data_IF_937760890839
#
_entry.id   IF_937760890839
#
_cell.length_a   1.000
_cell.length_b   1.000
_cell.length_c   1.000
_cell.angle_alpha   90.00
_cell.angle_beta   90.00
_cell.angle_gamma   90.00
#
_symmetry.space_group_name_H-M   'P 1'
#
loop_
_entity.id
_entity.type
_entity.pdbx_description
1 polymer ?
#
# COMPACT_ATOMS: atom_id res chain seq x y z
N UNK A 1 -4.50 23.39 -13.34
CA UNK A 1 -3.30 23.26 -12.67
C UNK A 1 -2.26 22.72 -13.54
N UNK A 2 -1.36 23.36 -13.62
CA UNK A 2 0.05 22.21 -14.12
C UNK A 2 -0.04 21.22 -12.88
N UNK A 3 0.50 19.66 -13.23
CA UNK A 3 0.27 18.84 -12.10
C UNK A 3 1.45 18.89 -11.19
N UNK A 4 0.99 19.03 -9.98
CA UNK A 4 2.25 18.91 -8.54
C UNK A 4 2.63 17.71 -8.19
N UNK A 5 4.17 17.59 -8.13
CA UNK A 5 4.36 16.11 -7.84
C UNK A 5 4.26 15.83 -6.28
N UNK A 6 3.44 14.91 -6.28
CA UNK A 6 2.92 14.46 -4.66
C UNK A 6 4.28 13.90 -3.80
N UNK A 7 3.91 14.11 -2.33
CA UNK A 7 4.88 14.26 -1.56
C UNK A 7 4.10 13.64 0.00
N UNK A 8 5.40 13.22 0.92
CA UNK A 8 4.57 13.22 1.90
C UNK A 8 4.01 14.26 2.63
N UNK A 9 5.07 15.33 2.27
CA UNK A 9 4.81 17.00 3.13
C UNK A 9 3.93 17.63 2.68
N UNK A 10 3.54 17.33 1.61
CA UNK A 10 2.08 18.22 0.60
C UNK A 10 1.09 17.56 0.54
N UNK A 11 1.21 16.62 0.42
CA UNK A 11 0.00 15.20 0.68
C UNK A 11 -1.50 16.14 0.81
N UNK A 12 -1.56 16.27 2.19
CA UNK A 12 -2.60 17.02 3.15
C UNK A 12 -3.07 18.29 2.84
N UNK A 13 -2.28 18.85 2.04
CA UNK A 13 -2.19 20.44 1.43
C UNK A 13 -3.18 20.50 0.03
N UNK A 14 -2.43 19.10 -0.75
CA UNK A 14 -3.26 18.99 -1.96
C UNK A 14 -4.55 18.75 -1.63
N UNK A 15 -4.64 17.94 -0.88
CA UNK A 15 -6.09 16.67 -0.65
C UNK A 15 -6.80 17.80 -0.07
N UNK A 16 -6.88 19.04 0.71
CA UNK A 16 -7.65 20.11 1.07
C UNK A 16 -7.57 20.99 0.21
N UNK A 17 -6.59 21.34 -0.48
CA UNK A 17 -6.77 22.46 -1.51
C UNK A 17 -8.05 22.02 -3.01
N UNK A 18 -8.11 20.71 -2.88
CA UNK A 18 -8.84 20.11 -3.96
C UNK A 18 -10.33 19.85 -3.15
N UNK A 19 -10.33 20.45 -2.05
CA UNK A 19 -11.53 20.07 -1.70
C UNK A 19 -12.43 19.30 -0.20
N UNK A 20 -11.39 18.48 -0.49
CA UNK A 20 -11.88 17.06 0.29
C UNK A 20 -10.82 16.82 1.85
N UNK A 21 -11.80 16.93 3.00
CA UNK A 21 -11.49 16.88 3.93
C UNK A 21 -12.81 15.95 4.85
N UNK A 22 -11.98 15.27 6.21
CA UNK A 22 -13.05 14.49 6.59
C UNK A 22 -13.39 13.28 5.86
N UNK A 23 -14.89 12.71 6.20
CA UNK A 23 -15.01 11.59 5.60
C UNK A 23 -15.44 11.91 4.46
N UNK A 24 -14.51 11.04 3.72
CA UNK A 24 -14.99 10.07 2.51
C UNK A 24 -15.16 8.69 2.25
N UNK A 25 -15.68 8.68 0.72
CA UNK A 25 -16.09 7.35 0.47
C UNK A 25 -14.79 6.06 0.10
N UNK A 26 -13.55 6.71 -0.62
CA UNK A 26 -13.12 6.03 -1.07
C UNK A 26 -11.75 6.44 -1.80
N UNK A 27 -10.54 6.25 -0.72
CA UNK A 27 -9.27 6.13 -1.56
C UNK A 27 -8.56 5.08 -2.24
N UNK A 28 -7.78 5.52 -3.48
CA UNK A 28 -6.96 4.71 -3.87
C UNK A 28 -5.52 5.14 -4.14
N UNK A 29 -4.41 4.45 -3.55
CA UNK A 29 -3.42 4.55 -4.00
C UNK A 29 -2.74 3.68 -5.00
N UNK A 30 -1.82 4.04 -5.86
CA UNK A 30 -1.34 3.57 -7.00
C UNK A 30 -0.37 4.62 -7.57
N UNK A 31 0.85 5.18 -6.90
CA UNK A 31 1.85 6.12 -6.94
C UNK A 31 3.20 5.63 -7.87
N UNK A 32 3.63 4.29 -8.11
CA UNK A 32 4.67 3.09 -8.46
C UNK A 32 5.92 3.17 -7.03
N UNK A 33 5.42 3.52 -6.07
CA UNK A 33 6.17 3.76 -5.18
C UNK A 33 6.66 4.21 -3.95
N UNK A 34 6.42 5.23 -3.39
CA UNK A 34 5.88 6.22 -2.11
C UNK A 34 4.50 5.68 -1.44
N UNK A 35 3.93 5.07 -2.18
CA UNK A 35 2.53 4.98 -1.47
C UNK A 35 2.59 4.89 0.39
N UNK A 36 3.34 3.76 0.54
CA UNK A 36 3.63 3.54 1.91
C UNK A 36 3.26 4.67 2.79
N UNK A 37 4.02 5.77 2.24
CA UNK A 37 4.77 7.13 2.98
C UNK A 37 3.60 7.91 2.79
N UNK A 38 2.95 8.31 1.48
CA UNK A 38 2.04 8.63 1.09
C UNK A 38 0.73 8.84 2.11
N UNK A 39 0.28 7.07 2.41
CA UNK A 39 -0.72 7.03 3.54
C UNK A 39 -0.61 7.55 5.07
N UNK A 40 1.00 6.92 5.01
CA UNK A 40 1.22 7.27 6.43
C UNK A 40 0.91 8.57 6.50
N UNK A 41 1.20 9.71 6.06
CA UNK A 41 1.27 11.09 6.13
C UNK A 41 -0.20 11.51 5.87
N UNK A 42 -0.78 10.91 4.57
CA UNK A 42 -1.94 11.41 4.91
C UNK A 42 -2.96 11.06 6.14
N UNK A 43 -3.66 12.85 6.87
CA UNK A 43 -4.67 12.43 7.76
C UNK A 43 -5.79 13.52 7.97
N UNK A 44 -6.05 14.13 6.89
CA UNK A 44 -6.67 15.13 6.57
C UNK A 44 -7.95 14.85 5.76
N UNK A 45 -8.31 13.23 5.87
CA UNK A 45 -9.03 12.71 5.08
C UNK A 45 -9.56 11.38 5.80
N UNK A 46 -10.63 11.08 5.83
CA UNK A 46 -11.48 9.69 6.49
C UNK A 46 -11.82 8.41 5.62
N UNK A 47 -11.06 7.67 4.74
CA UNK A 47 -11.74 7.20 4.07
C UNK A 47 -12.51 6.03 4.46
N UNK A 48 -13.70 5.60 3.60
CA UNK A 48 -14.83 4.11 4.50
C UNK A 48 -13.65 2.99 3.80
N UNK A 49 -13.26 3.04 2.97
CA UNK A 49 -12.89 1.92 1.52
C UNK A 49 -10.98 2.83 1.35
N UNK A 50 -10.07 2.06 1.66
CA UNK A 50 -8.68 2.43 0.87
C UNK A 50 -8.78 1.13 0.01
N UNK A 51 -7.93 1.45 -1.06
CA UNK A 51 -7.06 0.38 -1.83
C UNK A 51 -5.43 0.37 -2.46
N UNK A 52 -5.00 0.26 -2.14
CA UNK A 52 -3.13 0.28 -2.38
C UNK A 52 -2.95 -0.70 -3.16
N UNK A 53 -2.39 -0.70 -4.12
CA UNK A 53 -1.06 -1.38 -4.97
C UNK A 53 0.10 -1.94 -3.82
N UNK A 54 0.29 -3.22 -3.81
CA UNK A 54 1.60 -3.47 -3.01
C UNK A 54 2.46 -4.45 -3.64
N UNK A 55 3.56 -4.68 -3.80
CA UNK A 55 4.43 -5.68 -4.08
C UNK A 55 4.25 -6.96 -3.34
N UNK A 56 3.23 -7.94 -3.63
CA UNK A 56 3.56 -9.16 -4.11
C UNK A 56 4.46 -9.99 -3.55
N UNK A 57 5.71 -9.81 -4.49
CA UNK A 57 7.03 -10.09 -4.27
C UNK A 57 7.02 -10.08 -2.76
N UNK A 58 6.97 -8.86 -2.13
CA UNK A 58 7.58 -9.12 -0.59
C UNK A 58 7.11 -10.20 0.58
N UNK A 59 6.41 -11.18 -0.11
CA UNK A 59 5.71 -11.77 0.71
C UNK A 59 4.50 -11.74 1.94
N UNK A 60 3.98 -12.46 2.69
CA UNK A 60 3.19 -12.51 3.60
C UNK A 60 3.45 -11.89 4.90
N UNK A 61 5.08 -11.92 5.76
CA UNK A 61 5.27 -11.87 6.72
C UNK A 61 5.88 -10.88 6.72
N UNK A 62 7.24 -9.89 6.25
CA UNK A 62 8.18 -9.09 6.44
C UNK A 62 6.85 -7.40 6.29
N UNK A 63 7.09 -7.11 7.52
CA UNK A 63 7.01 -5.55 6.90
C UNK A 63 8.01 -4.60 6.35
N UNK A 64 7.45 -4.51 4.85
CA UNK A 64 8.59 -4.04 4.65
C UNK A 64 7.75 -2.37 3.45
N UNK A 65 9.00 -1.49 3.05
CA UNK A 65 8.81 -0.64 1.47
C UNK A 65 10.14 -0.37 1.44
N UNK A 66 10.24 -0.02 0.29
CA UNK A 66 11.30 1.06 -0.27
C UNK A 66 11.05 2.33 0.54
N UNK A 67 12.96 2.39 1.12
CA UNK A 67 13.18 4.02 1.82
C UNK A 67 12.25 4.92 0.95
N UNK A 68 11.75 6.24 1.60
CA UNK A 68 11.06 7.20 1.12
C UNK A 68 12.16 7.84 0.23
N UNK A 69 11.99 8.35 -0.96
CA UNK A 69 12.28 9.69 -1.61
C UNK A 69 11.91 10.14 -2.04
N UNK A 70 11.60 11.50 -1.75
CA UNK A 70 10.52 12.65 -2.30
C UNK A 70 10.65 12.61 -3.94
N UNK A 71 12.09 12.10 -4.58
CA UNK A 71 11.59 12.67 -6.19
C UNK A 71 11.67 11.42 -6.58
N UNK A 72 11.46 9.98 -5.98
CA UNK A 72 11.13 8.82 -6.83
C UNK A 72 10.42 8.83 -8.19
N UNK A 73 11.15 7.89 -8.67
CA UNK A 73 10.75 7.88 -10.24
C UNK A 73 11.00 6.52 -10.53
N UNK A 74 10.11 5.23 -10.53
CA UNK A 74 10.06 4.14 -11.12
C UNK A 74 10.51 4.09 -12.77
N UNK A 75 11.84 3.57 -12.38
CA UNK A 75 12.03 2.85 -14.26
C UNK A 75 11.74 1.59 -14.54
N UNK A 76 11.29 1.86 -15.27
CA UNK A 76 10.09 0.77 -16.36
C UNK A 76 11.22 0.20 -17.16
N UNK A 77 12.20 0.39 -17.47
CA UNK A 77 13.08 -0.27 -18.00
C UNK A 77 13.90 -1.58 -17.25
N UNK A 78 13.97 -1.42 -16.27
CA UNK A 78 14.35 -1.99 -15.00
C UNK A 78 13.24 -3.27 -14.54
N UNK A 79 13.55 -4.64 -14.33
CA UNK A 79 13.16 -5.58 -14.04
C UNK A 79 14.19 -6.77 -13.00
N UNK A 80 13.14 -7.49 -11.94
CA UNK A 80 11.66 -6.80 -11.55
C UNK A 80 11.77 -4.97 -11.30
N UNK A 81 10.48 -4.63 -10.98
CA UNK A 81 10.06 -3.07 -10.42
C UNK A 81 10.57 -3.86 -8.95
N UNK A 82 11.34 -2.82 -8.39
CA UNK A 82 11.52 -2.64 -7.38
C UNK A 82 11.08 -1.66 -6.33
N UNK A 83 10.01 -1.73 -6.44
CA UNK A 83 9.17 0.07 -5.42
C UNK A 83 7.93 -0.56 -4.72
N UNK A 84 7.40 0.10 -4.37
CA UNK A 84 6.35 -0.12 -3.13
C UNK A 84 6.23 -0.48 -1.58
N UNK A 85 5.38 -0.97 -1.47
CA UNK A 85 5.53 -1.70 0.25
C UNK A 85 4.95 -3.34 -0.03
N UNK A 86 5.12 -4.09 1.42
CA UNK A 86 4.50 -5.58 1.49
C UNK A 86 3.30 -5.25 1.80
N UNK A 87 2.43 -6.09 1.57
CA UNK A 87 1.12 -6.49 2.00
C UNK A 87 1.19 -6.07 3.34
N UNK A 88 2.23 -6.76 4.07
CA UNK A 88 2.10 -6.89 6.05
C UNK A 88 2.32 -5.09 6.09
N UNK A 89 3.51 -4.35 5.67
CA UNK A 89 3.69 -3.18 5.55
C UNK A 89 2.14 -2.08 5.58
N UNK A 90 1.56 -2.02 4.66
CA UNK A 90 0.13 -1.94 4.31
C UNK A 90 -0.78 -2.49 5.41
N UNK A 91 -1.10 -3.47 5.62
CA UNK A 91 -1.81 -4.11 7.10
C UNK A 91 -1.70 -3.31 8.22
N UNK A 92 -0.34 -3.34 8.86
CA UNK A 92 0.44 -2.96 9.89
C UNK A 92 -0.17 -1.11 9.78
N UNK A 93 0.13 -0.54 8.98
CA UNK A 93 -0.79 1.31 8.87
C UNK A 93 -1.43 1.08 8.52
N UNK A 94 -2.32 0.25 8.03
CA UNK A 94 -3.93 0.22 7.82
C UNK A 94 -4.16 -0.19 9.19
N UNK A 95 -4.13 -0.81 9.94
CA UNK A 95 -4.50 -1.16 11.70
C UNK A 95 -4.44 0.22 12.64
N UNK A 96 -3.18 0.26 12.69
CA UNK A 96 -2.22 1.81 13.51
C UNK A 96 -3.57 3.17 13.00
N UNK A 97 -3.90 3.03 11.70
CA UNK A 97 -5.20 4.12 11.18
C UNK A 97 -6.74 4.08 11.21
N UNK A 98 -7.20 2.86 11.94
CA UNK A 98 -8.59 2.62 11.97
C UNK A 98 -9.16 1.60 10.99
N UNK A 99 -8.34 0.70 10.10
CA UNK A 99 -9.07 0.20 9.37
C UNK A 99 -8.40 -1.61 9.17
N UNK A 100 -9.10 -2.13 8.64
CA UNK A 100 -8.36 -3.69 8.51
C UNK A 100 -8.41 -4.21 7.09
N UNK A 101 -7.65 -4.94 6.74
CA UNK A 101 -7.82 -5.66 5.23
C UNK A 101 -8.83 -6.74 5.08
N UNK A 102 -9.56 -6.72 4.32
CA UNK A 102 -10.46 -7.40 4.17
C UNK A 102 -10.29 -8.22 2.65
N UNK A 103 -9.34 -8.07 1.98
CA UNK A 103 -8.99 -8.96 0.99
C UNK A 103 -7.95 -7.85 -0.24
N UNK A 104 -7.44 -9.13 -1.39
CA UNK A 104 -6.46 -8.74 -2.46
C UNK A 104 -7.83 -8.92 -2.89
N UNK A 105 -7.59 -8.55 -4.38
CA UNK A 105 -7.61 -8.39 -5.83
C UNK A 105 -7.19 -9.55 -6.45
N UNK A 106 -7.63 -10.41 -7.23
CA UNK A 106 -7.66 -11.94 -7.92
C UNK A 106 -6.57 -11.94 -8.60
N UNK A 107 -5.54 -10.63 -9.26
CA UNK A 107 -4.38 -10.99 -9.92
C UNK A 107 -3.15 -10.65 -8.68
N UNK A 108 -3.77 -10.68 -7.02
CA UNK A 108 -2.89 -9.79 -6.40
C UNK A 108 -1.82 -8.84 -6.47
N UNK A 109 -2.14 -7.89 -6.79
CA UNK A 109 -1.73 -6.41 -7.14
C UNK A 109 -2.12 -5.37 -6.13
N UNK A 110 -3.78 -5.17 -6.13
CA UNK A 110 -4.01 -4.61 -5.07
C UNK A 110 -4.89 -4.99 -3.48
N UNK A 111 -4.56 -4.50 -2.77
CA UNK A 111 -5.48 -4.67 -1.29
C UNK A 111 -6.34 -3.74 -1.21
N UNK A 112 -7.99 -4.56 -0.43
CA UNK A 112 -8.60 -3.55 0.40
C UNK A 112 -8.29 -3.86 2.04
N UNK A 113 -9.00 -2.45 2.35
CA UNK A 113 -9.00 -2.16 3.65
C UNK A 113 -9.70 -1.05 3.87
N UNK A 114 -11.05 -1.57 4.87
CA UNK A 114 -12.68 -0.96 5.18
C UNK A 114 -11.77 -0.53 6.62
N UNK A 115 -12.49 0.23 6.49
CA UNK A 115 -12.34 1.23 7.92
C UNK A 115 -12.96 0.34 9.32
N UNK A 116 -12.79 0.34 10.26
CA UNK A 116 -13.67 -0.34 11.92
C UNK A 116 -14.68 0.00 11.95
N UNK A 117 -15.47 -0.72 12.42
CA UNK A 117 -17.22 -0.29 12.45
C UNK A 117 -17.95 -0.39 10.92
N UNK A 118 -17.45 -0.52 10.42
CA UNK A 118 -17.92 -0.45 8.84
C UNK A 118 -18.39 -2.03 8.50
N UNK A 119 -19.25 -2.67 7.98
CA UNK A 119 -19.15 -4.05 7.50
C UNK A 119 -18.45 -5.15 7.66
N UNK A 120 -18.67 -5.19 9.37
CA UNK A 120 -17.47 -6.11 10.25
C UNK A 120 -17.90 -7.32 9.71
N UNK A 121 -19.61 -7.91 9.63
CA UNK A 121 -20.06 -9.31 9.41
C UNK A 121 -19.95 -9.49 7.82
N UNK A 122 -19.86 -8.63 7.22
CA UNK A 122 -19.72 -9.07 5.61
C UNK A 122 -18.06 -8.59 5.27
N UNK A 123 -17.31 -8.25 5.29
CA UNK A 123 -16.30 -7.81 5.29
C UNK A 123 -15.06 -7.94 6.40
N UNK A 124 -15.28 -9.45 6.72
CA UNK A 124 -14.08 -9.53 7.85
C UNK A 124 -12.76 -9.09 7.52
N UNK A 125 -11.72 -9.09 8.57
CA UNK A 125 -10.22 -8.89 8.62
C UNK A 125 -9.67 -10.32 8.16
N UNK A 126 -8.83 -10.24 7.28
CA UNK A 126 -7.71 -11.26 6.51
C UNK A 126 -6.52 -11.16 7.13
N UNK A 127 -6.17 -12.35 7.47
CA UNK A 127 -4.54 -11.77 7.55
C UNK A 127 -3.99 -12.00 6.32
N UNK A 128 -2.66 -11.13 6.12
CA UNK A 128 -1.97 -11.39 5.20
C UNK A 128 -1.55 -12.51 4.61
N UNK A 129 -1.30 -13.62 5.23
CA UNK A 129 -0.95 -15.24 5.55
C UNK A 129 -2.51 -14.85 3.93
N UNK A 130 -3.66 -15.61 5.28
CA UNK A 130 -4.81 -16.23 4.21
C UNK A 130 -4.53 -15.46 3.10
N UNK A 131 -4.54 -14.63 2.74
CA UNK A 131 -4.57 -13.25 1.43
C UNK A 131 -3.73 -13.92 0.93
N UNK A 132 -2.33 -14.43 0.96
CA UNK A 132 -1.19 -15.53 -0.13
C UNK A 132 -1.73 -16.80 -0.22
N UNK A 133 -2.50 -17.26 0.65
CA UNK A 133 -2.76 -18.82 0.63
C UNK A 133 -3.80 -19.06 -0.17
N UNK A 134 -5.08 -18.36 -0.19
CA UNK A 134 -6.53 -18.30 -1.22
C UNK A 134 -6.28 -17.41 -1.94
N UNK A 135 -5.10 -17.00 -2.58
CA UNK A 135 -5.12 -16.50 -3.65
C UNK A 135 -4.26 -17.13 -4.71
N UNK A 136 -4.65 -17.60 -6.18
CA UNK A 136 -3.70 -18.60 -7.33
C UNK A 136 -2.68 -17.90 -7.57
N UNK A 137 -2.76 -16.87 -7.90
CA UNK A 137 -1.23 -15.61 -8.02
C UNK A 137 -0.55 -16.02 -7.05
N UNK A 138 -1.06 -15.99 -5.56
CA UNK A 138 0.27 -15.51 -4.54
C UNK A 138 0.47 -16.66 -3.68
N UNK A 139 -0.18 -17.39 -3.93
CA UNK A 139 0.37 -18.60 -3.37
C UNK A 139 1.84 -19.47 -3.62
N UNK A 140 2.04 -18.97 -4.91
CA UNK A 140 3.25 -19.67 -5.36
C UNK A 140 4.39 -18.94 -4.92
N UNK A 141 4.49 -17.57 -4.11
CA UNK A 141 5.35 -16.93 -3.74
C UNK A 141 6.63 -17.58 -2.73
N UNK A 142 7.91 -17.48 -3.19
CA UNK A 142 8.63 -17.92 -2.03
C UNK A 142 9.75 -16.55 -1.38
N UNK A 143 10.46 -16.77 -0.53
CA UNK A 143 11.90 -16.58 -0.05
C UNK A 143 12.59 -15.38 -0.57
N UNK A 144 13.21 -16.09 -2.06
CA UNK A 144 13.80 -15.74 -2.92
C UNK A 144 13.14 -14.84 -3.93
N UNK A 145 12.22 -14.71 -3.63
CA UNK A 145 11.18 -13.27 -4.66
C UNK A 145 11.63 -12.57 -4.10
N UNK A 146 11.18 -11.94 -2.37
CA UNK A 146 11.73 -11.48 -1.63
C UNK A 146 13.27 -10.51 -1.23
N UNK A 147 13.99 -11.76 -1.43
CA UNK A 147 15.54 -11.36 -1.83
C UNK A 147 16.12 -11.03 -2.67
N UNK A 148 15.26 -11.61 -4.26
CA UNK A 148 15.58 -10.79 -5.18
C UNK A 148 14.74 -9.08 -5.44
N UNK A 149 14.17 -8.74 -4.60
CA UNK A 149 13.31 -7.68 -4.59
C UNK A 149 14.17 -6.62 -3.67
N UNK A 150 14.98 -7.24 -2.54
CA UNK A 150 15.35 -6.17 -1.80
C UNK A 150 16.94 -5.96 -2.34
N UNK A 151 18.00 -6.88 -2.73
CA UNK A 151 18.98 -6.56 -3.34
C UNK A 151 19.25 -5.77 -4.17
N UNK A 152 18.20 -5.16 -5.13
CA UNK A 152 18.37 -4.08 -5.68
C UNK A 152 19.41 -3.01 -5.02
N UNK A 153 19.47 -1.78 -6.40
CA UNK A 153 19.75 -0.47 -5.47
C UNK A 153 18.96 0.37 -4.79
N UNK A 154 17.47 0.41 -4.69
CA UNK A 154 16.76 0.41 -4.10
C UNK A 154 16.81 0.30 -2.55
N UNK A 155 16.57 0.94 -1.74
CA UNK A 155 16.84 0.95 -0.30
C UNK A 155 15.61 -0.09 0.49
N UNK A 156 15.72 -0.28 1.21
CA UNK A 156 14.17 -1.18 1.85
C UNK A 156 14.41 -1.01 3.33
N UNK A 157 13.05 -0.78 4.23
CA UNK A 157 13.04 -0.51 5.58
C UNK A 157 11.96 -1.16 5.67
N UNK A 158 12.11 -1.22 7.36
CA UNK A 158 10.98 -2.74 8.25
C UNK A 158 10.34 -1.54 8.93
N UNK A 159 9.48 -1.46 8.36
CA UNK A 159 8.10 -0.69 8.77
C UNK A 159 6.82 -0.83 9.63
#
# INVERSE_FOLDING_TARGET
>A
MAGQWISAENINDLVISNGFSGPIDLLSLDLDGNDYWIWQALNCIQPRVVVVEFNTSCGPEKSVSMSYKVDYRLDLSVQPYRCGASLAAFAKLARAKGYRLVGVQSLGFNAFFVRDELGEELLPERSTQDCFQSNDRMRGWTPAQLEMIISGNEKWEEV
#
